data_IF_517384987046
#
_entry.id   IF_517384987046
#
_cell.length_a   1.000
_cell.length_b   1.000
_cell.length_c   1.000
_cell.angle_alpha   90.00
_cell.angle_beta   90.00
_cell.angle_gamma   90.00
#
_symmetry.space_group_name_H-M   'P 1'
#
loop_
_entity.id
_entity.type
_entity.pdbx_description
1 polymer ?
#
# COMPACT_ATOMS: atom_id res chain seq x y z
N UNK A 1 -42.00 -8.81 -29.34
CA UNK A 1 -41.47 -8.69 -28.23
C UNK A 1 -40.22 -9.30 -28.08
N UNK A 2 -39.07 -8.45 -27.58
CA UNK A 2 -37.46 -8.89 -28.05
C UNK A 2 -37.57 -10.18 -26.83
N UNK A 3 -36.87 -11.28 -27.24
CA UNK A 3 -36.72 -12.62 -26.51
C UNK A 3 -35.05 -12.02 -25.60
N UNK A 4 -34.93 -11.54 -24.78
CA UNK A 4 -34.29 -10.58 -23.51
C UNK A 4 -33.40 -12.46 -23.32
N UNK A 5 -34.54 -13.29 -22.88
CA UNK A 5 -34.55 -14.33 -22.18
C UNK A 5 -33.15 -15.35 -21.83
N UNK A 6 -32.23 -15.26 -22.56
CA UNK A 6 -31.20 -15.79 -22.41
C UNK A 6 -29.72 -15.39 -22.63
N UNK A 7 -28.57 -14.94 -21.77
CA UNK A 7 -27.44 -14.45 -21.45
C UNK A 7 -27.35 -15.53 -22.67
N UNK A 8 -25.99 -15.74 -24.01
CA UNK A 8 -25.83 -16.51 -24.77
C UNK A 8 -24.77 -17.82 -23.70
N UNK A 9 -24.52 -18.80 -24.22
CA UNK A 9 -23.91 -19.86 -23.30
C UNK A 9 -22.58 -19.03 -22.67
N UNK A 10 -21.57 -18.40 -24.09
CA UNK A 10 -20.79 -17.52 -23.92
C UNK A 10 -19.92 -16.90 -22.53
N UNK A 11 -21.35 -16.16 -22.66
CA UNK A 11 -21.58 -14.50 -21.67
C UNK A 11 -21.74 -15.75 -19.84
N UNK A 12 -22.91 -16.74 -20.30
CA UNK A 12 -22.62 -17.51 -18.73
C UNK A 12 -21.30 -18.30 -18.12
N UNK A 13 -20.07 -18.44 -19.65
CA UNK A 13 -19.40 -19.13 -18.91
C UNK A 13 -18.27 -17.97 -18.72
N UNK A 14 -18.35 -16.80 -19.13
CA UNK A 14 -17.41 -15.90 -19.01
C UNK A 14 -17.78 -15.36 -17.56
N UNK A 15 -19.24 -15.39 -16.93
CA UNK A 15 -19.40 -14.86 -15.93
C UNK A 15 -19.02 -15.65 -14.91
N UNK A 16 -19.03 -17.03 -15.30
CA UNK A 16 -18.51 -18.40 -14.22
C UNK A 16 -17.05 -18.00 -13.70
N UNK A 17 -16.16 -17.75 -15.06
CA UNK A 17 -14.82 -18.12 -14.79
C UNK A 17 -14.55 -16.33 -14.15
N UNK A 18 -15.05 -15.75 -14.15
CA UNK A 18 -15.09 -14.16 -13.25
C UNK A 18 -15.05 -14.60 -11.63
N UNK A 19 -16.04 -15.26 -11.03
CA UNK A 19 -16.55 -15.49 -10.05
C UNK A 19 -15.25 -16.42 -9.55
N UNK A 20 -14.94 -17.69 -10.19
CA UNK A 20 -14.32 -18.58 -9.92
C UNK A 20 -12.91 -17.73 -9.59
N UNK A 21 -12.62 -17.00 -10.31
CA UNK A 21 -11.30 -16.37 -9.91
C UNK A 21 -11.68 -15.16 -8.88
N UNK A 22 -12.76 -14.73 -8.67
CA UNK A 22 -12.86 -14.00 -7.21
C UNK A 22 -12.55 -14.47 -6.68
N UNK A 23 -13.50 -15.85 -6.24
CA UNK A 23 -13.48 -16.85 -5.17
C UNK A 23 -11.74 -17.39 -4.77
N UNK A 24 -11.10 -17.39 -5.87
CA UNK A 24 -9.76 -18.23 -6.14
C UNK A 24 -8.90 -17.18 -5.30
N UNK A 25 -8.57 -15.66 -5.49
CA UNK A 25 -8.48 -14.60 -5.42
C UNK A 25 -9.05 -14.27 -3.85
N UNK A 26 -10.37 -14.37 -3.16
CA UNK A 26 -10.42 -14.82 -1.76
C UNK A 26 -9.73 -15.26 -0.77
N UNK A 27 -10.09 -16.75 -1.09
CA UNK A 27 -9.37 -17.87 -0.78
C UNK A 27 -7.57 -17.92 -0.69
N UNK A 28 -7.40 -17.20 -1.31
CA UNK A 28 -5.63 -17.03 -1.57
C UNK A 28 -5.42 -15.54 -0.28
N UNK A 29 -6.21 -14.71 -0.27
CA UNK A 29 -5.55 -13.64 0.14
C UNK A 29 -6.26 -14.84 2.41
N UNK A 30 -7.31 -14.78 2.19
CA UNK A 30 -7.23 -15.58 3.51
C UNK A 30 -6.19 -16.40 3.91
N UNK A 31 -5.74 -17.41 2.97
CA UNK A 31 -4.70 -18.06 3.22
C UNK A 31 -3.56 -17.52 3.68
N UNK A 32 -3.28 -16.20 2.83
CA UNK A 32 -2.10 -15.33 3.37
C UNK A 32 -2.30 -14.68 4.38
N UNK A 33 -3.21 -14.38 4.86
CA UNK A 33 -3.53 -13.95 6.38
C UNK A 33 -3.27 -14.87 7.29
N UNK A 34 -3.42 -16.00 7.15
CA UNK A 34 -3.55 -16.75 8.30
C UNK A 34 -1.63 -17.65 8.01
N UNK A 35 -1.47 -17.93 7.14
CA UNK A 35 0.18 -18.43 7.27
C UNK A 35 1.03 -16.73 7.27
N UNK A 36 0.86 -15.75 7.11
CA UNK A 36 1.92 -14.69 7.73
C UNK A 36 2.31 -14.43 8.78
N UNK A 37 2.90 -14.73 9.16
CA UNK A 37 3.66 -14.55 10.76
C UNK A 37 3.64 -13.03 10.95
N UNK A 38 2.84 -13.13 12.35
CA UNK A 38 2.59 -11.48 12.35
C UNK A 38 3.84 -11.17 13.05
N UNK A 39 5.41 -10.74 12.54
CA UNK A 39 6.65 -10.16 13.34
C UNK A 39 6.22 -9.10 13.75
N UNK A 40 6.15 -8.79 15.33
CA UNK A 40 5.97 -7.44 15.85
C UNK A 40 7.01 -6.73 15.87
N UNK A 41 6.78 -5.65 14.91
CA UNK A 41 7.99 -4.66 14.30
C UNK A 41 9.09 -3.78 15.57
N UNK A 42 8.23 -3.55 16.45
CA UNK A 42 8.44 -3.17 17.60
C UNK A 42 9.44 -3.89 18.61
N UNK A 43 9.66 -5.51 17.99
CA UNK A 43 10.39 -6.73 19.33
C UNK A 43 11.84 -6.54 17.89
N UNK A 44 11.76 -5.97 16.56
CA UNK A 44 13.25 -6.46 15.77
C UNK A 44 14.28 -5.35 16.41
N UNK A 45 15.29 -5.64 16.40
CA UNK A 45 16.25 -4.82 16.39
C UNK A 45 16.44 -4.11 15.47
N UNK A 46 16.36 -2.71 15.62
CA UNK A 46 16.55 -1.80 14.15
C UNK A 46 17.60 -1.72 13.15
N UNK A 47 17.82 -1.86 12.08
CA UNK A 47 18.42 -2.37 11.03
C UNK A 47 19.52 -1.24 11.55
N UNK A 48 20.79 -1.72 11.61
CA UNK A 48 22.09 -0.18 11.39
C UNK A 48 21.86 0.31 10.43
N UNK A 49 21.71 -0.29 9.26
CA UNK A 49 21.28 0.46 8.21
C UNK A 49 20.53 2.12 8.41
N UNK A 50 19.30 1.81 8.85
CA UNK A 50 18.22 2.64 8.70
C UNK A 50 17.91 3.52 10.24
N UNK A 51 18.78 2.91 11.08
CA UNK A 51 18.53 3.64 12.62
C UNK A 51 19.11 5.24 12.11
N UNK A 52 18.41 6.07 12.74
CA UNK A 52 18.61 7.43 12.72
C UNK A 52 17.93 8.54 11.58
N UNK A 53 17.84 7.60 10.59
CA UNK A 53 17.22 8.38 9.55
C UNK A 53 15.84 8.74 9.65
N UNK A 54 15.89 9.95 9.54
CA UNK A 54 14.29 10.92 10.00
C UNK A 54 13.82 11.01 8.80
N UNK A 55 12.51 10.59 8.03
CA UNK A 55 11.68 10.67 6.96
C UNK A 55 11.24 11.87 6.92
N UNK A 56 11.46 12.70 5.16
CA UNK A 56 10.99 13.90 5.03
C UNK A 56 11.81 14.21 4.67
N UNK A 57 12.15 15.90 3.94
CA UNK A 57 13.35 16.07 3.26
C UNK A 57 14.53 15.94 4.55
N UNK A 58 15.59 16.46 3.66
CA UNK A 58 17.20 16.66 4.45
C UNK A 58 16.98 18.08 5.22
N UNK A 59 17.45 18.47 6.32
CA UNK A 59 17.30 19.60 6.84
C UNK A 59 18.61 20.35 5.70
N UNK A 60 18.12 21.49 5.55
CA UNK A 60 18.67 22.82 4.85
C UNK A 60 20.43 22.94 5.68
N UNK A 61 21.56 22.44 4.63
CA UNK A 61 22.69 23.25 5.09
C UNK A 61 22.72 24.00 5.98
N UNK A 62 23.76 24.53 7.41
CA UNK A 62 23.63 25.29 8.35
C UNK A 62 23.84 26.61 8.05
N UNK A 63 24.39 27.19 6.55
CA UNK A 63 24.87 28.33 6.15
C UNK A 63 23.26 28.93 5.27
N UNK A 64 22.26 28.21 5.12
CA UNK A 64 20.89 28.19 4.28
C UNK A 64 19.98 29.18 5.97
N UNK A 65 20.14 28.73 6.63
CA UNK A 65 19.48 29.60 8.20
C UNK A 65 19.38 30.63 8.19
N UNK A 66 20.70 31.03 8.00
CA UNK A 66 21.26 32.29 8.87
C UNK A 66 20.37 34.03 7.72
N UNK A 67 20.24 33.80 6.91
CA UNK A 67 19.60 34.89 5.75
C UNK A 67 18.06 35.39 6.26
N UNK A 68 17.19 34.91 7.46
CA UNK A 68 16.07 35.04 7.37
C UNK A 68 15.63 35.63 9.06
N UNK A 69 16.76 36.38 9.75
CA UNK A 69 17.00 37.04 11.03
C UNK A 69 16.73 38.71 10.84
N UNK A 70 15.51 39.31 10.78
CA UNK A 70 15.34 40.59 10.70
C UNK A 70 16.34 41.13 11.96
N UNK A 71 17.37 42.46 11.49
CA UNK A 71 18.07 43.07 12.79
C UNK A 71 16.88 43.65 13.24
N UNK A 72 17.46 43.65 14.65
CA UNK A 72 16.44 44.49 15.30
C UNK A 72 16.68 46.28 15.10
N UNK A 73 15.59 47.36 14.43
CA UNK A 73 15.51 47.66 14.33
C UNK A 73 15.67 49.08 15.89
N UNK A 74 16.07 50.28 15.60
CA UNK A 74 16.54 50.95 16.69
C UNK A 74 15.85 52.08 17.43
#
# INVERSE_FOLDING_TARGET
MANRGRATFAKRQKEIARQERAREKAAKRVQLKETKVKVDRTAVPEDPDIAGIVPGPQPLPYDLLDEDEPEPKP
#
